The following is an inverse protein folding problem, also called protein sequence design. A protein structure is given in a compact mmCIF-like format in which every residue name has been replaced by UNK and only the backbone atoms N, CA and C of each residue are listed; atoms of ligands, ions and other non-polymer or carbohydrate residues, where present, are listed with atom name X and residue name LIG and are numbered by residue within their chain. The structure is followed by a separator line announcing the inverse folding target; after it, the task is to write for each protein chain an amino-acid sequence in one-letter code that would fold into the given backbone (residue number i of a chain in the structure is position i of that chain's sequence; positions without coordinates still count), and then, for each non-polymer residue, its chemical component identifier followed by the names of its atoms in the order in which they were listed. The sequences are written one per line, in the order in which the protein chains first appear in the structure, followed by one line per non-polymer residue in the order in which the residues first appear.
data_IF_324468468604
#
_entry.id   IF_324468468604
#
_cell.length_a   1.000
_cell.length_b   1.000
_cell.length_c   1.000
_cell.angle_alpha   90.00
_cell.angle_beta   90.00
_cell.angle_gamma   90.00
#
_symmetry.space_group_name_H-M   'P 1'
#
loop_
_entity.id
_entity.type
_entity.pdbx_description
1 polymer ?
#
# COMPACT_ATOMS: atom_id res chain seq x y z
N UNK A 1 23.14 3.86 3.83
CA UNK A 1 22.37 3.42 3.25
C UNK A 1 20.93 3.70 3.68
N UNK A 2 19.94 2.96 2.63
CA UNK A 2 18.26 3.36 3.11
C UNK A 2 17.83 1.70 3.02
N UNK A 3 17.44 1.32 4.25
CA UNK A 3 17.10 -0.13 4.47
C UNK A 3 15.97 -0.42 3.42
N UNK A 4 15.93 -1.66 2.52
CA UNK A 4 15.00 -1.76 1.37
C UNK A 4 13.66 -2.07 2.17
N UNK A 5 13.66 -2.49 3.15
CA UNK A 5 12.56 -2.94 3.96
C UNK A 5 11.71 -2.04 4.48
N UNK A 6 12.35 -1.06 5.59
CA UNK A 6 11.94 -0.34 6.15
C UNK A 6 11.77 1.36 5.87
N UNK A 7 12.93 1.77 4.82
CA UNK A 7 13.28 3.07 4.20
C UNK A 7 14.00 3.61 5.33
N UNK A 8 14.63 3.29 6.43
CA UNK A 8 15.31 4.32 7.64
C UNK A 8 17.01 4.70 7.02
N UNK A 9 17.48 4.96 7.14
CA UNK A 9 18.43 5.71 7.07
C UNK A 9 19.83 5.03 8.08
N UNK A 10 19.87 3.82 7.64
CA UNK A 10 21.00 2.88 8.12
C UNK A 10 23.04 3.33 8.10
N UNK A 11 23.20 3.59 8.92
CA UNK A 11 25.00 3.24 9.06
C UNK A 11 25.52 2.72 7.44
N UNK A 12 26.80 3.08 7.57
CA UNK A 12 27.17 2.50 6.61
C UNK A 12 27.90 1.76 7.50
N UNK A 13 28.18 -0.18 6.86
CA UNK A 13 28.89 -0.96 7.75
C UNK A 13 28.31 -1.50 8.49
N UNK A 14 26.90 -1.63 8.62
CA UNK A 14 25.88 -2.20 9.50
C UNK A 14 25.21 -3.39 8.52
N UNK A 15 25.08 -4.67 9.54
CA UNK A 15 25.33 -5.86 8.60
C UNK A 15 23.54 -6.23 8.85
N UNK A 16 22.98 -5.12 9.73
CA UNK A 16 21.85 -5.40 9.93
C UNK A 16 20.72 -3.86 10.21
N UNK A 17 19.77 -3.69 10.05
CA UNK A 17 18.52 -2.48 10.01
C UNK A 17 19.02 -2.45 11.43
N UNK A 18 19.08 -1.07 12.38
CA UNK A 18 19.05 -0.50 13.29
C UNK A 18 17.55 -0.56 14.12
N UNK A 19 16.71 -0.35 12.78
CA UNK A 19 15.01 0.05 13.02
C UNK A 19 14.40 -1.28 12.74
N UNK A 20 14.26 -2.31 11.65
CA UNK A 20 13.37 -2.98 11.50
C UNK A 20 14.09 -4.74 11.53
N UNK A 21 15.47 -4.97 11.93
CA UNK A 21 16.38 -6.23 11.78
C UNK A 21 16.81 -6.51 10.72
N UNK A 22 16.04 -5.83 9.72
CA UNK A 22 16.82 -6.72 8.25
C UNK A 22 18.13 -6.32 7.67
N UNK A 23 18.29 -7.39 7.33
CA UNK A 23 19.88 -8.09 6.72
C UNK A 23 19.83 -7.04 5.69
N UNK A 24 21.08 -6.49 5.44
CA UNK A 24 21.45 -5.22 5.05
C UNK A 24 22.62 -6.42 3.81
N UNK A 25 22.39 -6.62 2.96
CA UNK A 25 23.44 -7.31 1.95
C UNK A 25 24.34 -6.98 1.84
N UNK A 26 25.20 -7.96 1.56
CA UNK A 26 26.91 -7.72 1.79
C UNK A 26 27.50 -6.79 0.38
N UNK A 27 28.31 -6.46 0.14
CA UNK A 27 28.73 -5.42 -0.85
C UNK A 27 29.50 -6.34 -1.87
N UNK A 28 28.97 -7.53 -2.10
CA UNK A 28 30.02 -8.50 -3.33
C UNK A 28 29.16 -9.67 -4.28
N UNK A 29 27.70 -8.97 -4.30
CA UNK A 29 26.77 -9.26 -5.25
C UNK A 29 26.43 -8.53 -6.18
N UNK A 30 26.92 -6.92 -5.77
CA UNK A 30 26.50 -5.54 -6.46
C UNK A 30 27.05 -5.44 -7.60
N UNK A 31 28.08 -6.32 -8.11
CA UNK A 31 29.16 -6.01 -9.39
C UNK A 31 28.61 -7.11 -10.43
N UNK A 32 27.78 -7.85 -10.50
CA UNK A 32 27.52 -8.96 -11.79
C UNK A 32 26.05 -8.52 -12.27
N UNK A 33 25.13 -7.94 -11.66
CA UNK A 33 24.20 -7.19 -12.15
C UNK A 33 24.49 -5.88 -13.39
N UNK A 34 25.70 -5.25 -12.96
CA UNK A 34 25.55 -3.85 -14.08
C UNK A 34 26.41 -4.08 -15.08
N UNK A 35 27.17 -5.60 -15.62
CA UNK A 35 27.72 -5.57 -16.95
C UNK A 35 26.77 -5.68 -18.00
N UNK A 36 25.56 -6.60 -17.44
CA UNK A 36 24.06 -6.83 -18.75
C UNK A 36 23.37 -5.80 -18.94
N UNK A 37 23.70 -4.58 -17.99
CA UNK A 37 22.67 -3.54 -18.18
C UNK A 37 23.32 -2.44 -19.38
N UNK A 38 24.54 -2.32 -19.28
CA UNK A 38 25.75 -1.54 -20.20
C UNK A 38 25.30 -1.68 -21.78
N UNK A 39 25.21 -2.70 -22.06
CA UNK A 39 25.34 -3.55 -23.51
C UNK A 39 24.00 -2.95 -24.13
N UNK A 40 22.68 -2.40 -23.15
CA UNK A 40 21.36 -2.03 -23.97
C UNK A 40 21.31 -0.61 -24.24
N UNK A 41 21.83 0.36 -23.53
CA UNK A 41 22.27 1.23 -23.45
C UNK A 41 22.48 2.36 -24.37
N UNK A 42 23.16 1.29 -25.75
CA UNK A 42 24.00 2.12 -26.60
C UNK A 42 23.54 2.63 -27.85
N UNK A 43 22.10 3.03 -27.58
CA UNK A 43 21.62 3.40 -28.73
C UNK A 43 20.46 4.70 -29.00
N UNK A 44 20.98 5.11 -27.27
CA UNK A 44 20.10 6.30 -27.20
C UNK A 44 21.08 7.80 -26.79
N UNK A 45 21.96 7.31 -27.90
CA UNK A 45 22.94 8.66 -27.25
C UNK A 45 23.08 9.39 -28.62
N UNK A 46 21.85 10.44 -28.92
CA UNK A 46 22.10 11.70 -30.12
C UNK A 46 21.56 12.81 -29.53
N UNK A 47 20.61 13.26 -28.70
CA UNK A 47 20.02 14.30 -27.53
C UNK A 47 20.28 14.01 -26.01
N UNK A 48 21.22 14.58 -25.84
CA UNK A 48 21.85 15.19 -24.30
C UNK A 48 22.55 15.44 -23.71
N UNK A 49 24.03 15.80 -24.39
CA UNK A 49 25.14 16.02 -23.83
C UNK A 49 25.06 17.86 -24.14
N UNK A 50 24.91 18.93 -22.88
CA UNK A 50 25.19 19.58 -23.12
C UNK A 50 24.08 20.67 -21.39
N UNK A 51 24.37 19.95 -20.10
CA UNK A 51 23.95 20.81 -19.40
C UNK A 51 24.61 20.74 -17.86
N UNK A 52 26.08 20.34 -18.09
CA UNK A 52 26.10 19.92 -17.25
C UNK A 52 27.80 20.53 -16.69
N UNK A 53 28.65 21.55 -17.61
CA UNK A 53 29.29 22.45 -17.46
C UNK A 53 29.00 24.08 -17.35
N UNK A 54 27.79 24.59 -17.14
CA UNK A 54 27.47 25.76 -16.89
C UNK A 54 27.33 26.31 -15.73
N UNK A 55 28.07 25.63 -14.73
CA UNK A 55 27.45 26.28 -13.13
C UNK A 55 28.68 27.18 -12.19
N UNK A 56 29.65 27.43 -13.27
CA UNK A 56 30.82 28.36 -12.88
C UNK A 56 30.72 29.59 -13.87
N UNK A 57 30.18 30.97 -13.54
CA UNK A 57 30.55 31.68 -13.10
C UNK A 57 29.35 32.87 -13.86
N UNK A 58 29.31 33.95 -13.08
CA UNK A 58 28.92 35.23 -13.59
C UNK A 58 28.74 36.20 -12.44
N UNK A 59 28.98 37.26 -12.72
CA UNK A 59 29.56 38.54 -12.09
C UNK A 59 28.31 39.73 -11.40
N UNK A 60 28.67 40.30 -10.25
CA UNK A 60 27.50 41.10 -9.83
C UNK A 60 27.10 42.25 -10.33
N UNK A 61 26.81 41.88 -11.66
CA UNK A 61 26.18 43.41 -11.90
C UNK A 61 25.09 43.29 -12.70
N UNK A 62 23.84 42.29 -12.45
CA UNK A 62 22.64 42.35 -13.29
C UNK A 62 21.60 41.33 -12.32
N UNK A 63 21.73 42.42 -11.44
CA UNK A 63 20.65 42.11 -9.96
C UNK A 63 19.12 42.88 -9.72
N UNK A 64 18.88 42.02 -11.01
CA UNK A 64 17.00 42.82 -11.43
C UNK A 64 16.01 41.50 -12.09
N UNK A 65 16.27 40.16 -11.67
CA UNK A 65 15.24 39.20 -11.57
C UNK A 65 15.55 38.18 -11.32
N UNK A 66 16.26 37.79 -10.20
CA UNK A 66 16.34 36.42 -9.55
C UNK A 66 15.01 36.74 -8.07
N UNK A 67 14.06 37.60 -8.00
CA UNK A 67 13.26 37.68 -7.25
C UNK A 67 11.35 37.01 -7.40
N UNK A 68 11.56 37.13 -8.58
CA UNK A 68 10.32 36.45 -9.32
C UNK A 68 10.10 34.79 -9.36
N UNK A 69 11.28 34.20 -9.47
CA UNK A 69 11.28 32.63 -9.94
C UNK A 69 11.16 31.99 -8.49
N UNK A 70 11.72 32.05 -7.41
CA UNK A 70 11.51 31.68 -6.49
C UNK A 70 9.96 31.75 -5.67
N UNK A 71 9.32 33.27 -5.96
CA UNK A 71 7.96 33.22 -5.72
C UNK A 71 7.17 32.50 -6.76
N UNK A 72 7.13 32.28 -7.43
CA UNK A 72 7.13 31.44 -8.82
C UNK A 72 6.61 30.13 -8.40
N UNK A 73 7.88 29.53 -8.16
CA UNK A 73 8.32 28.09 -7.74
C UNK A 73 7.35 27.59 -6.11
N UNK A 74 7.11 28.56 -5.38
CA UNK A 74 6.62 28.46 -4.23
C UNK A 74 5.07 28.69 -4.41
N UNK A 75 4.62 29.33 -5.10
CA UNK A 75 2.97 29.73 -5.71
C UNK A 75 2.81 28.34 -6.49
N UNK A 76 3.51 27.88 -7.60
CA UNK A 76 3.36 26.85 -8.12
C UNK A 76 3.21 25.81 -7.00
N UNK A 77 3.79 25.75 -6.32
CA UNK A 77 3.68 24.54 -5.18
C UNK A 77 2.52 24.79 -4.24
N UNK A 78 2.13 25.74 -4.09
CA UNK A 78 0.74 26.38 -3.35
C UNK A 78 -0.30 26.17 -4.37
N UNK A 79 0.10 26.47 -5.51
CA UNK A 79 -1.19 26.41 -5.94
C UNK A 79 -1.51 24.48 -6.46
N UNK A 80 -0.30 23.86 -6.36
CA UNK A 80 -0.57 22.95 -6.79
C UNK A 80 -0.90 22.22 -5.55
N UNK A 81 -0.63 22.53 -4.38
CA UNK A 81 -1.58 22.00 -3.11
C UNK A 81 -3.00 22.51 -2.87
N UNK A 82 -3.36 23.63 -3.72
CA UNK A 82 -4.58 24.56 -4.03
C UNK A 82 -5.71 23.42 -4.91
N UNK A 83 -4.62 22.92 -5.93
CA UNK A 83 -5.40 22.33 -7.13
C UNK A 83 -5.27 20.88 -6.68
N UNK A 84 -4.52 20.21 -6.33
CA UNK A 84 -4.43 19.40 -5.83
C UNK A 84 -4.57 19.27 -4.20
N UNK A 85 -5.98 20.18 -4.22
CA UNK A 85 -6.05 20.31 -2.72
C UNK A 85 -6.65 18.62 -2.22
N UNK A 86 -5.82 17.89 -1.19
CA UNK A 86 -5.61 16.73 -0.70
C UNK A 86 -6.91 16.71 -0.39
N UNK A 87 -7.79 15.43 -1.00
CA UNK A 87 -8.90 15.33 -0.70
C UNK A 87 -9.60 14.87 0.63
N UNK A 88 -8.90 15.48 1.71
CA UNK A 88 -8.92 15.41 3.32
C UNK A 88 -9.46 13.85 3.37
N UNK A 89 -9.14 12.61 2.70
CA UNK A 89 -8.87 11.52 2.82
C UNK A 89 -7.63 10.90 3.19
N UNK A 90 -7.15 10.37 4.12
CA UNK A 90 -6.01 9.46 4.02
C UNK A 90 -6.22 8.16 5.00
N UNK A 91 -5.47 7.35 4.56
CA UNK A 91 -5.76 6.11 5.30
C UNK A 91 -6.69 5.39 4.73
N UNK A 92 -6.86 4.33 5.30
CA UNK A 92 -7.40 2.97 4.71
C UNK A 92 -9.06 2.49 5.07
N UNK A 93 -9.96 2.39 4.16
CA UNK A 93 -11.39 2.40 4.51
C UNK A 93 -12.07 1.37 3.59
N UNK A 94 -12.83 0.22 4.41
CA UNK A 94 -13.28 -0.74 4.16
C UNK A 94 -14.38 -1.36 4.34
N UNK A 95 -15.58 -1.43 3.81
CA UNK A 95 -16.66 -2.56 3.88
C UNK A 95 -16.79 -4.01 4.13
N UNK A 96 -15.19 -4.79 4.69
CA UNK A 96 -15.32 -5.99 5.13
C UNK A 96 -14.66 -6.64 4.14
N UNK A 97 -15.45 -6.08 2.52
CA UNK A 97 -15.03 -6.86 1.40
C UNK A 97 -13.66 -6.26 0.58
N UNK A 98 -14.10 -4.97 0.09
CA UNK A 98 -12.93 -4.17 -0.53
C UNK A 98 -12.38 -3.12 0.76
N UNK A 99 -10.90 -2.87 0.27
CA UNK A 99 -10.51 -2.01 0.84
C UNK A 99 -10.02 -0.62 -0.28
N UNK A 100 -9.79 -0.10 0.51
CA UNK A 100 -9.58 1.63 -0.31
C UNK A 100 -8.25 2.27 0.60
N UNK A 101 -7.31 2.60 0.20
CA UNK A 101 -5.69 3.12 0.88
C UNK A 101 -5.87 4.21 0.12
N UNK A 102 -6.01 5.48 0.52
CA UNK A 102 -6.00 6.88 0.27
C UNK A 102 -4.44 7.30 0.91
N UNK A 103 -3.88 7.20 0.12
CA UNK A 103 -1.76 8.22 0.35
C UNK A 103 -1.64 9.02 -0.69
N UNK A 104 -2.26 10.41 -0.24
CA UNK A 104 -1.60 11.59 -1.31
C UNK A 104 -3.04 11.54 -2.61
N UNK A 105 -2.34 11.45 -3.33
CA UNK A 105 -3.34 11.34 -5.05
C UNK A 105 -3.01 10.06 -5.22
N UNK A 106 -2.76 8.88 -4.80
CA UNK A 106 -2.71 7.53 -4.81
C UNK A 106 -4.01 7.26 -4.04
N UNK A 107 -4.87 6.19 -4.57
CA UNK A 107 -5.98 4.95 -3.75
C UNK A 107 -5.74 3.75 -4.41
N UNK A 108 -5.08 2.50 -3.58
CA UNK A 108 -4.63 1.91 -3.67
C UNK A 108 -6.00 0.67 -3.15
N UNK A 109 -6.77 -0.14 -4.33
CA UNK A 109 -7.88 -0.89 -4.34
C UNK A 109 -7.16 -2.40 -3.80
N UNK A 110 -8.32 -2.93 -3.17
CA UNK A 110 -7.58 -4.12 -2.70
C UNK A 110 -9.22 -5.14 -2.66
N UNK A 111 -9.31 -6.13 -3.74
CA UNK A 111 -10.74 -6.88 -3.42
C UNK A 111 -10.42 -8.06 -3.63
N UNK A 112 -10.57 -8.90 -2.58
CA UNK A 112 -9.92 -10.12 -2.38
C UNK A 112 -8.82 -10.32 -2.88
N UNK A 113 -7.42 -9.70 -2.26
CA UNK A 113 -6.23 -10.02 -1.98
C UNK A 113 -5.45 -9.62 -3.41
N UNK A 114 -6.70 -9.11 -4.69
CA UNK A 114 -6.07 -8.68 -5.55
C UNK A 114 -6.03 -7.26 -5.88
N UNK A 115 -4.70 -6.42 -5.93
CA UNK A 115 -4.83 -4.90 -5.87
C UNK A 115 -4.04 -4.61 -6.97
N UNK A 116 -4.58 -3.03 -7.35
CA UNK A 116 -4.30 -2.19 -8.53
C UNK A 116 -4.19 -0.82 -7.46
N UNK A 117 -3.96 -0.01 -8.19
CA UNK A 117 -3.69 1.44 -7.68
C UNK A 117 -3.75 2.32 -8.43
N UNK A 118 -4.24 3.17 -8.52
CA UNK A 118 -4.65 4.79 -9.59
C UNK A 118 -4.56 5.89 -8.77
N UNK A 119 -4.06 7.09 -9.53
CA UNK A 119 -3.98 8.47 -9.52
C UNK A 119 -5.64 8.83 -9.08
N UNK A 120 -5.97 9.83 -8.11
CA UNK A 120 -7.72 10.02 -8.18
C UNK A 120 -6.86 11.79 -7.87
N UNK A 121 -8.44 12.43 -8.13
CA UNK A 121 -8.61 13.78 -7.59
C UNK A 121 -10.31 13.61 -7.12
N UNK A 122 -10.31 14.53 -6.17
CA UNK A 122 -11.73 15.19 -5.58
C UNK A 122 -12.15 16.23 -6.33
N UNK A 123 -13.11 16.18 -6.75
CA UNK A 123 -14.18 17.72 -7.83
C UNK A 123 -15.30 17.08 -7.43
N UNK A 124 -15.46 17.93 -6.51
CA UNK A 124 -16.98 18.23 -5.64
C UNK A 124 -17.25 17.35 -4.88
N UNK A 125 -18.32 16.33 -5.38
CA UNK A 125 -18.64 14.81 -4.75
C UNK A 125 -18.52 13.86 -5.33
N UNK A 126 -17.33 14.29 -6.51
CA UNK A 126 -17.24 12.92 -6.84
C UNK A 126 -15.65 12.85 -6.94
N UNK A 127 -15.29 11.55 -6.62
CA UNK A 127 -13.78 10.93 -6.88
C UNK A 127 -13.36 10.95 -8.08
N UNK A 128 -12.45 11.24 -9.17
CA UNK A 128 -12.46 10.86 -10.66
C UNK A 128 -10.81 10.16 -10.70
N UNK A 129 -11.03 8.69 -11.13
CA UNK A 129 -9.67 8.19 -11.14
C UNK A 129 -9.24 8.69 -12.22
N UNK A 130 -7.60 8.65 -12.33
CA UNK A 130 -6.91 8.62 -14.16
C UNK A 130 -6.50 7.30 -14.03
N UNK A 131 -7.34 6.95 -15.61
CA UNK A 131 -7.41 5.27 -15.94
C UNK A 131 -5.88 5.13 -16.32
N UNK A 132 -5.43 5.73 -17.08
CA UNK A 132 -4.20 5.58 -17.74
C UNK A 132 -2.79 5.56 -16.41
N UNK A 133 -3.51 5.48 -15.10
CA UNK A 133 -2.50 5.54 -13.95
C UNK A 133 -3.37 4.44 -13.13
N UNK A 134 -3.87 3.65 -13.98
CA UNK A 134 -4.45 2.16 -13.58
C UNK A 134 -3.01 1.06 -13.79
N UNK A 135 -2.47 0.40 -12.76
CA UNK A 135 -1.54 -0.26 -12.75
C UNK A 135 -1.77 -1.51 -11.44
N UNK A 136 -1.50 -2.86 -11.71
CA UNK A 136 -1.95 -4.23 -11.21
C UNK A 136 -0.57 -3.52 -9.92
N UNK A 137 -0.59 -4.53 -8.86
CA UNK A 137 0.65 -4.60 -7.51
C UNK A 137 1.35 -5.84 -8.38
N UNK A 138 2.64 -5.81 -7.52
CA UNK A 138 3.41 -7.01 -8.09
C UNK A 138 2.88 -8.22 -7.71
N UNK A 139 2.21 -8.25 -5.86
CA UNK A 139 1.77 -9.35 -5.86
C UNK A 139 0.09 -9.78 -6.74
N UNK A 140 -0.55 -8.81 -7.21
CA UNK A 140 -1.69 -9.55 -8.11
C UNK A 140 -0.82 -9.82 -9.42
N UNK A 141 -0.12 -9.37 -9.95
CA UNK A 141 0.97 -10.33 -11.09
C UNK A 141 1.36 -11.30 -11.09
N UNK A 142 1.60 -11.22 -9.91
CA UNK A 142 2.41 -13.08 -9.57
C UNK A 142 1.33 -13.65 -9.75
N UNK A 143 0.14 -13.48 -8.95
CA UNK A 143 -0.72 -14.12 -8.64
C UNK A 143 -1.82 -14.18 -9.84
N UNK A 144 -1.45 -13.72 -11.22
CA UNK A 144 -2.45 -13.59 -12.40
C UNK A 144 -1.27 -14.65 -13.07
N UNK A 145 -0.44 -14.91 -13.04
CA UNK A 145 0.75 -15.76 -13.76
C UNK A 145 1.27 -17.03 -13.11
N UNK A 146 0.79 -16.83 -11.42
CA UNK A 146 1.40 -18.60 -11.09
C UNK A 146 -0.13 -19.60 -11.01
N UNK A 147 -1.18 -18.05 -10.31
CA UNK A 147 -2.36 -19.67 -10.21
C UNK A 147 -3.06 -19.21 -10.80
N UNK A 148 -3.61 -18.17 -11.87
CA UNK A 148 -4.57 -17.96 -13.05
C UNK A 148 -3.92 -18.64 -14.77
N UNK A 149 -2.40 -18.73 -14.45
CA UNK A 149 -1.61 -19.45 -15.84
C UNK A 149 -1.81 -17.88 -16.99
N UNK A 150 -2.06 -16.92 -16.43
CA UNK A 150 -2.02 -15.89 -17.30
C UNK A 150 -0.72 -15.47 -17.70
N UNK A 151 -0.57 -15.52 -19.22
CA UNK A 151 0.64 -14.50 -19.36
C UNK A 151 1.05 -13.10 -19.77
N UNK A 152 1.56 -11.97 -19.75
CA UNK A 152 1.96 -10.99 -19.61
C UNK A 152 0.67 -10.48 -20.63
N UNK A 153 0.57 -10.73 -21.89
CA UNK A 153 -0.39 -10.40 -23.42
C UNK A 153 -1.90 -10.22 -22.71
N UNK A 154 -2.30 -11.48 -22.04
CA UNK A 154 -3.01 -11.86 -21.65
C UNK A 154 -3.76 -10.89 -19.76
N UNK A 155 -2.78 -10.21 -18.94
CA UNK A 155 -2.93 -9.57 -18.06
C UNK A 155 -2.95 -8.04 -18.87
N UNK A 156 -2.05 -7.91 -19.95
CA UNK A 156 -2.00 -6.39 -20.56
C UNK A 156 -3.91 -6.27 -21.31
N UNK A 157 -4.07 -7.50 -21.72
CA UNK A 157 -5.54 -7.28 -22.53
C UNK A 157 -6.37 -6.82 -20.92
N UNK A 158 -6.33 -7.46 -20.25
CA UNK A 158 -7.21 -7.62 -18.61
C UNK A 158 -7.31 -5.98 -18.10
N UNK A 159 -6.21 -5.59 -18.20
CA UNK A 159 -5.71 -4.27 -17.73
C UNK A 159 -6.44 -3.09 -18.61
N UNK A 160 -6.32 -3.01 -20.10
CA UNK A 160 -6.60 -2.36 -21.27
C UNK A 160 -8.45 -2.22 -21.21
N UNK A 161 -9.01 -3.60 -20.52
CA UNK A 161 -10.28 -3.51 -20.93
C UNK A 161 -10.68 -2.92 -19.52
N UNK A 162 -10.33 -3.15 -18.20
CA UNK A 162 -10.42 -2.04 -17.15
C UNK A 162 -10.49 -0.70 -17.44
N UNK A 163 -8.84 -0.30 -18.17
CA UNK A 163 -9.11 0.97 -18.44
C UNK A 163 -10.12 1.40 -19.53
N UNK A 164 -10.93 0.72 -19.98
CA UNK A 164 -11.47 1.22 -21.50
C UNK A 164 -12.80 1.43 -20.49
N UNK A 165 -13.28 0.71 -19.87
CA UNK A 165 -14.17 0.67 -18.94
C UNK A 165 -14.49 2.24 -18.03
N UNK A 166 -13.01 2.42 -17.68
CA UNK A 166 -13.42 3.59 -17.06
C UNK A 166 -12.86 4.63 -17.37
N UNK A 167 -12.72 4.77 -18.92
CA UNK A 167 -12.68 5.69 -19.96
C UNK A 167 -14.11 6.81 -20.13
N UNK A 168 -15.18 5.79 -19.98
CA UNK A 168 -16.42 6.39 -20.07
C UNK A 168 -16.65 6.80 -18.94
N UNK A 169 -16.84 6.75 -17.81
CA UNK A 169 -16.92 7.43 -16.79
C UNK A 169 -16.13 7.02 -15.38
N UNK A 170 -14.54 8.05 -15.32
CA UNK A 170 -14.25 7.64 -14.35
C UNK A 170 -14.17 8.06 -12.57
N UNK A 171 -15.67 8.39 -12.92
CA UNK A 171 -16.08 9.21 -11.53
C UNK A 171 -16.96 8.11 -10.87
N UNK A 172 -16.78 8.05 -9.63
CA UNK A 172 -17.88 7.81 -8.32
C UNK A 172 -17.88 8.95 -7.51
N UNK A 173 -19.72 8.75 -7.53
CA UNK A 173 -19.71 9.75 -6.27
C UNK A 173 -19.41 9.06 -5.26
N UNK A 174 -19.15 10.40 -4.34
CA UNK A 174 -18.37 10.27 -2.69
C UNK A 174 -19.25 11.40 -1.71
N UNK A 175 -19.75 11.05 -0.73
CA UNK A 175 -19.77 11.57 0.68
C UNK A 175 -18.80 11.06 1.41
N UNK A 176 -18.42 11.97 2.54
CA UNK A 176 -17.34 12.04 3.77
C UNK A 176 -17.54 12.44 4.80
N UNK A 177 -18.64 11.57 5.75
CA UNK A 177 -19.25 12.31 7.12
C UNK A 177 -17.25 12.17 8.00
N UNK A 178 -16.74 13.65 8.16
CA UNK A 178 -15.44 13.24 9.02
C UNK A 178 -15.71 12.96 10.53
N UNK A 179 -17.10 13.09 10.63
CA UNK A 179 -17.22 12.98 12.20
C UNK A 179 -17.40 11.23 12.80
N UNK A 180 -17.92 10.66 11.99
CA UNK A 180 -18.47 9.28 12.01
C UNK A 180 -16.90 8.16 11.47
N UNK A 181 -16.13 9.23 10.40
CA UNK A 181 -15.02 8.66 9.39
C UNK A 181 -15.26 7.67 8.35
N UNK A 182 -16.65 7.78 8.21
CA UNK A 182 -17.46 7.23 7.03
C UNK A 182 -17.24 7.75 6.12
N UNK A 183 -16.60 7.08 4.59
CA UNK A 183 -16.73 7.15 3.26
C UNK A 183 -17.96 6.77 2.52
N UNK A 184 -18.74 7.42 1.70
CA UNK A 184 -19.84 6.25 1.37
C UNK A 184 -19.33 6.89 -0.62
N UNK A 185 -19.29 5.72 -0.72
CA UNK A 185 -19.12 5.86 -2.61
C UNK A 185 -20.09 5.15 -3.10
N UNK A 186 -20.48 5.76 -4.42
CA UNK A 186 -21.72 5.27 -4.97
C UNK A 186 -22.93 4.49 -4.51
N UNK A 187 -23.01 5.11 -3.65
CA UNK A 187 -24.10 4.48 -2.21
C UNK A 187 -23.75 3.50 -1.22
N UNK A 188 -23.03 2.98 -1.73
CA UNK A 188 -21.61 1.64 -0.43
C UNK A 188 -20.85 2.56 0.46
N UNK A 189 -21.19 2.11 1.97
CA UNK A 189 -20.24 2.63 3.11
C UNK A 189 -19.17 1.93 3.08
N UNK A 190 -18.03 2.99 3.26
CA UNK A 190 -16.83 2.63 4.00
C UNK A 190 -15.78 2.97 5.35
N UNK A 191 -15.87 2.03 6.14
CA UNK A 191 -15.23 2.68 7.28
C UNK A 191 -13.75 2.59 7.53
N UNK A 192 -13.29 4.17 8.74
CA UNK A 192 -12.01 4.34 8.21
C UNK A 192 -10.98 2.90 9.36
N UNK A 193 -10.33 1.93 8.67
CA UNK A 193 -10.13 0.75 8.96
C UNK A 193 -8.87 0.53 9.71
N UNK A 194 -8.27 1.91 9.96
CA UNK A 194 -6.98 1.88 10.75
C UNK A 194 -7.50 1.70 11.97
N UNK A 195 -8.47 1.03 12.87
CA UNK A 195 -9.05 1.62 13.93
C UNK A 195 -8.39 0.27 15.07
N UNK A 196 -7.20 0.18 15.05
CA UNK A 196 -6.54 -0.87 16.29
C UNK A 196 -6.75 -1.28 17.25
N UNK A 197 -7.25 0.06 17.62
CA UNK A 197 -7.52 0.69 19.13
C UNK A 197 -9.03 -0.61 19.64
N UNK A 198 -10.18 -0.91 18.69
CA UNK A 198 -10.94 -1.62 18.69
C UNK A 198 -11.05 -3.07 18.71
N UNK A 199 -9.54 -3.83 18.06
CA UNK A 199 -9.48 -4.66 17.44
C UNK A 199 -8.76 -5.29 18.51
N UNK A 200 -8.77 -6.72 18.41
CA UNK A 200 -7.43 -7.51 18.96
C UNK A 200 -5.50 -6.86 18.96
N UNK A 201 -4.90 -6.77 20.14
CA UNK A 201 -3.89 -6.38 20.18
C UNK A 201 -2.82 -7.32 20.90
N UNK A 202 -1.65 -7.14 20.55
CA UNK A 202 -0.76 -8.58 21.11
C UNK A 202 -0.62 -9.68 20.30
N UNK A 203 -0.06 -10.91 21.43
CA UNK A 203 0.01 -12.17 20.99
C UNK A 203 -1.17 -13.15 21.63
N UNK A 204 -1.30 -14.27 20.77
CA UNK A 204 -2.54 -15.35 21.69
C UNK A 204 -1.78 -16.10 21.52
N UNK A 205 -2.05 -17.29 22.31
CA UNK A 205 -1.46 -18.20 21.99
C UNK A 205 -2.56 -19.32 22.07
N UNK A 206 -2.44 -20.21 22.27
CA UNK A 206 -4.04 -21.65 23.22
C UNK A 206 -3.47 -23.38 23.30
N UNK A 207 -3.68 -23.35 23.83
CA UNK A 207 -3.36 -25.06 24.71
C UNK A 207 -4.22 -26.21 23.95
N UNK A 208 -5.10 -25.47 23.43
CA UNK A 208 -5.67 -26.52 22.33
C UNK A 208 -5.02 -26.89 20.88
N UNK A 209 -4.51 -25.61 20.52
CA UNK A 209 -3.78 -25.72 19.55
C UNK A 209 -2.28 -25.14 19.44
N UNK A 210 -1.77 -26.28 20.13
CA UNK A 210 0.19 -26.59 20.04
C UNK A 210 0.88 -26.11 18.98
N UNK A 211 1.84 -25.04 18.95
CA UNK A 211 2.10 -24.63 18.03
C UNK A 211 1.69 -23.45 17.37
N UNK A 212 0.09 -22.87 17.58
CA UNK A 212 -0.22 -21.91 16.78
C UNK A 212 -0.17 -20.33 17.31
N UNK A 213 0.40 -19.27 16.76
CA UNK A 213 0.55 -18.14 17.44
C UNK A 213 -0.62 -16.88 16.65
N UNK A 214 -1.05 -16.30 17.10
CA UNK A 214 -1.38 -14.97 16.43
C UNK A 214 -1.13 -13.88 16.88
N UNK A 215 -0.05 -12.98 16.06
CA UNK A 215 0.25 -11.24 16.93
C UNK A 215 -0.19 -10.87 16.32
N UNK A 216 -1.33 -9.89 16.38
CA UNK A 216 -1.93 -8.33 16.37
C UNK A 216 -0.79 -7.41 16.33
N UNK A 217 -0.21 -6.56 15.39
CA UNK A 217 0.39 -5.32 15.85
C UNK A 217 0.46 -4.19 14.53
N UNK A 218 0.22 -3.29 15.02
CA UNK A 218 0.21 -2.52 14.57
C UNK A 218 -0.78 -1.92 12.78
N UNK A 219 -1.91 -3.33 12.55
CA UNK A 219 -2.37 -3.07 11.23
C UNK A 219 -1.39 -4.90 10.61
N UNK A 220 -0.72 -5.40 11.13
CA UNK A 220 0.23 -6.46 10.76
C UNK A 220 -0.88 -7.68 11.86
N UNK A 221 -1.41 -8.46 11.06
CA UNK A 221 -1.36 -9.72 11.65
C UNK A 221 -0.18 -11.29 11.43
N UNK A 222 0.80 -11.85 11.78
CA UNK A 222 1.47 -12.51 12.26
C UNK A 222 0.46 -13.41 12.55
N UNK A 223 0.65 -14.84 11.86
CA UNK A 223 -0.12 -16.66 12.42
C UNK A 223 1.14 -17.59 11.68
N UNK A 224 1.13 -18.28 12.59
CA UNK A 224 1.65 -19.60 12.53
C UNK A 224 1.09 -20.25 11.32
N UNK A 225 1.56 -20.75 10.01
CA UNK A 225 1.64 -21.47 8.85
C UNK A 225 2.48 -22.86 9.14
N UNK A 226 2.10 -24.02 9.60
CA UNK A 226 2.74 -25.48 9.78
C UNK A 226 4.11 -25.26 10.06
N UNK A 227 4.34 -23.98 10.99
CA UNK A 227 5.69 -24.23 11.58
C UNK A 227 6.72 -22.71 11.29
N UNK A 228 5.82 -21.96 10.24
CA UNK A 228 6.70 -21.22 9.37
C UNK A 228 5.37 -19.86 9.88
N UNK A 229 6.27 -18.59 10.15
CA UNK A 229 5.35 -17.42 10.69
C UNK A 229 4.69 -17.26 9.08
N UNK A 230 3.63 -16.60 9.03
CA UNK A 230 3.32 -15.84 8.31
C UNK A 230 3.04 -14.39 8.28
N UNK A 231 2.62 -13.37 7.36
CA UNK A 231 2.74 -12.10 7.87
C UNK A 231 1.93 -11.20 6.72
N UNK A 232 0.38 -10.70 7.13
CA UNK A 232 -0.20 -10.08 6.03
C UNK A 232 -1.15 -9.01 7.01
N UNK A 233 -1.87 -8.16 6.29
CA UNK A 233 -2.52 -6.52 6.71
C UNK A 233 -3.69 -6.71 7.36
N UNK A 234 -4.08 -6.57 8.58
CA UNK A 234 -5.12 -6.70 8.93
C UNK A 234 -5.73 -5.18 9.06
N UNK A 235 -7.17 -5.10 9.39
CA UNK A 235 -7.93 -3.63 9.21
C UNK A 235 -8.47 -4.29 11.07
N UNK A 236 -9.13 -2.53 11.34
CA UNK A 236 -10.25 -2.86 12.24
C UNK A 236 -10.91 -1.38 11.94
N UNK A 237 -12.49 -1.83 11.99
CA UNK A 237 -13.76 -0.99 11.77
C UNK A 237 -14.76 -1.10 13.02
N UNK A 238 -15.36 0.14 13.40
CA UNK A 238 -16.57 0.18 14.05
C UNK A 238 -17.36 0.30 13.43
N UNK A 239 -18.84 0.21 13.30
CA UNK A 239 -20.01 0.51 12.45
C UNK A 239 -20.95 1.48 13.47
N UNK A 240 -20.66 1.36 14.88
CA UNK A 240 -21.53 1.34 15.65
C UNK A 240 -22.15 0.03 16.32
N UNK A 241 -22.49 -0.74 15.56
CA UNK A 241 -23.03 -1.92 15.80
C UNK A 241 -21.86 -3.02 16.45
N UNK A 242 -20.70 -3.23 15.64
CA UNK A 242 -20.52 -4.43 15.63
C UNK A 242 -18.92 -3.98 15.35
N UNK A 243 -17.81 -4.49 15.95
CA UNK A 243 -16.64 -4.68 15.56
C UNK A 243 -15.74 -5.09 14.93
N UNK A 244 -15.49 -5.12 13.50
CA UNK A 244 -14.88 -5.75 12.81
C UNK A 244 -13.62 -5.95 12.46
N UNK A 245 -12.75 -7.40 12.13
CA UNK A 245 -11.69 -7.31 12.38
C UNK A 245 -11.73 -7.77 10.85
N UNK A 246 -10.89 -7.35 9.58
CA UNK A 246 -10.90 -7.63 8.32
C UNK A 246 -9.03 -7.91 7.66
N UNK A 247 -9.24 -8.87 7.89
CA UNK A 247 -7.78 -9.60 6.89
C UNK A 247 -8.14 -10.64 5.65
N UNK A 248 -7.51 -10.35 4.89
CA UNK A 248 -7.33 -11.03 3.38
C UNK A 248 -6.27 -11.18 2.85
N UNK A 249 -5.43 -12.00 2.57
CA UNK A 249 -4.64 -12.14 1.16
C UNK A 249 -5.02 -13.40 0.69
N UNK A 250 -4.18 -13.54 -0.69
CA UNK A 250 -4.79 -14.42 -1.70
C UNK A 250 -3.81 -15.66 -0.86
N UNK A 251 -2.30 -15.90 -0.40
CA UNK A 251 -1.60 -16.70 0.40
C UNK A 251 -2.26 -17.23 1.73
N UNK A 252 -3.42 -16.30 2.57
CA UNK A 252 -4.07 -16.64 3.50
C UNK A 252 -4.97 -17.92 3.46
N UNK A 253 -5.75 -17.43 1.82
CA UNK A 253 -6.61 -18.85 1.47
C UNK A 253 -6.28 -19.83 1.60
N UNK A 254 -5.23 -20.12 0.87
CA UNK A 254 -4.11 -21.08 0.65
C UNK A 254 -3.43 -21.90 2.09
N UNK A 255 -3.58 -21.37 3.26
CA UNK A 255 -2.93 -21.83 4.76
C UNK A 255 -3.80 -22.33 4.98
N UNK A 256 -3.02 -23.50 6.00
CA UNK A 256 -3.45 -24.42 6.76
C UNK A 256 -4.08 -23.80 7.93
N UNK A 257 -3.69 -22.81 8.41
CA UNK A 257 -4.53 -21.84 9.20
C UNK A 257 -5.80 -21.39 8.79
N UNK A 258 -5.82 -21.21 7.36
CA UNK A 258 -6.94 -20.86 7.11
C UNK A 258 -7.96 -22.30 7.12
N UNK A 259 -7.58 -23.15 6.84
CA UNK A 259 -8.44 -24.84 6.39
C UNK A 259 -8.75 -25.12 7.74
N UNK A 260 -7.46 -24.93 8.81
CA UNK A 260 -8.20 -25.45 10.40
C UNK A 260 -9.07 -24.58 11.07
N UNK A 261 -8.71 -23.06 11.09
CA UNK A 261 -8.55 -22.40 12.17
C UNK A 261 -10.16 -21.68 11.30
N UNK A 262 -10.17 -21.11 10.31
CA UNK A 262 -10.95 -20.08 9.70
C UNK A 262 -12.54 -20.36 9.95
N UNK A 263 -12.79 -19.00 10.19
CA UNK A 263 -14.21 -18.67 10.48
C UNK A 263 -14.74 -17.58 9.92
N UNK A 264 -15.85 -17.48 9.16
CA UNK A 264 -16.49 -16.24 8.92
C UNK A 264 -16.47 -14.88 10.01
N UNK A 265 -16.74 -15.38 11.18
CA UNK A 265 -16.90 -14.47 12.52
C UNK A 265 -16.27 -15.36 13.84
N UNK A 266 -15.34 -14.46 14.53
CA UNK A 266 -14.92 -14.47 15.99
C UNK A 266 -15.16 -14.18 17.05
N UNK A 267 -14.81 -14.47 18.33
CA UNK A 267 -15.17 -13.61 19.33
C UNK A 267 -13.52 -13.42 20.24
N UNK A 268 -13.66 -11.85 20.38
CA UNK A 268 -12.60 -11.16 20.68
C UNK A 268 -12.90 -10.46 22.31
N UNK A 269 -11.84 -10.09 23.21
CA UNK A 269 -12.13 -8.87 24.35
C UNK A 269 -10.36 -9.11 24.48
N UNK A 270 -9.96 -8.51 25.66
CA UNK A 270 -8.87 -7.41 25.49
C UNK A 270 -7.31 -8.78 26.09
N UNK A 271 -7.82 -9.87 26.46
CA UNK A 271 -7.81 -10.82 27.08
C UNK A 271 -7.40 -12.33 26.29
N UNK A 272 -8.97 -12.26 25.46
CA UNK A 272 -8.60 -13.98 24.43
C UNK A 272 -9.31 -13.65 23.27
N UNK A 273 -8.95 -14.02 22.26
CA UNK A 273 -9.63 -14.51 20.93
C UNK A 273 -10.59 -16.05 20.69
N UNK A 274 -11.72 -16.15 20.55
CA UNK A 274 -12.24 -17.57 20.21
C UNK A 274 -12.37 -17.64 18.61
N UNK A 275 -11.52 -18.32 18.29
CA UNK A 275 -11.95 -19.17 16.75
C UNK A 275 -12.38 -20.21 16.91
N UNK A 276 -13.46 -20.76 16.24
CA UNK A 276 -13.82 -21.73 16.15
C UNK A 276 -14.20 -23.02 17.38
N UNK A 277 -14.72 -22.85 18.31
CA UNK A 277 -14.31 -23.31 19.52
C UNK A 277 -12.83 -23.33 19.62
N UNK A 278 -11.96 -22.51 19.59
CA UNK A 278 -10.69 -22.77 20.27
C UNK A 278 -10.14 -21.71 20.82
N UNK A 279 -9.93 -21.29 21.93
CA UNK A 279 -9.75 -19.93 23.14
C UNK A 279 -7.99 -20.54 22.92
N UNK A 280 -7.80 -18.60 22.30
CA UNK A 280 -6.55 -18.17 22.14
C UNK A 280 -5.85 -16.90 23.43
N UNK A 281 -5.38 -17.30 24.45
CA UNK A 281 -5.11 -16.50 25.27
C UNK A 281 -4.00 -15.33 25.10
N UNK A 282 -4.22 -14.26 25.62
CA UNK A 282 -2.86 -13.15 25.52
C UNK A 282 -1.97 -13.67 26.22
N UNK A 283 -0.85 -13.70 25.76
CA UNK A 283 0.68 -13.78 26.50
C UNK A 283 0.91 -12.90 27.26
#
# INVERSE_FOLDING_TARGET
MFCGNCGTQVPEGASTCPNCGAAMAPKSQAQQMNQALQNAGQNLNAAGTKAKDAVKKLDNKQLGMIGAGIVAVIVVIFILKAIFGGSGLKGTYTNGYTTMTFEGSKITFNMMGVEFTAKYKVKKDKIVLDPKSIAFTQEALDYFEDELDMDEDDIQDELDDLVDDMEDDPSASYKYDKKKKVLTMDGIEYYYAENYKVGPNGTYVSDDAEDVTLTFKNGELTYDNDGDDETLSYYCYDDGHDVYVVFYGLEFEDSEFYHTYYTSNFEFDDDEIEINDITFEKE
#
